data_IF_765207748495
#
_entry.id   IF_765207748495
#
_cell.length_a   1.000
_cell.length_b   1.000
_cell.length_c   1.000
_cell.angle_alpha   90.00
_cell.angle_beta   90.00
_cell.angle_gamma   90.00
#
_symmetry.space_group_name_H-M   'P 1'
#
loop_
_entity.id
_entity.type
_entity.pdbx_description
1 polymer ?
#
# COMPACT_ATOMS: atom_id res chain seq x y z
N UNK A 1 -17.16 -0.86 25.34
CA UNK A 1 -18.00 -0.69 24.41
C UNK A 1 -19.64 -0.66 24.79
N UNK A 2 -20.54 -0.19 24.15
CA UNK A 2 -21.89 -0.92 24.20
C UNK A 2 -22.10 -1.92 23.69
N UNK A 3 -23.17 -2.87 23.41
CA UNK A 3 -23.13 -4.08 22.61
C UNK A 3 -23.72 -3.88 21.38
N UNK A 4 -24.72 -3.01 21.27
CA UNK A 4 -24.96 -2.50 19.77
C UNK A 4 -23.66 -1.99 19.02
N UNK A 5 -22.84 -0.88 19.56
CA UNK A 5 -21.89 -0.48 18.91
C UNK A 5 -20.66 -1.61 18.74
N UNK A 6 -20.67 -2.68 19.68
CA UNK A 6 -19.91 -4.08 19.35
C UNK A 6 -20.24 -4.64 18.31
N UNK A 7 -21.56 -4.70 18.29
CA UNK A 7 -21.69 -5.68 16.74
C UNK A 7 -21.79 -5.25 15.83
N UNK A 8 -22.45 -3.89 15.36
CA UNK A 8 -21.93 -3.22 13.96
C UNK A 8 -20.16 -3.29 13.61
N UNK A 9 -19.29 -2.68 15.00
CA UNK A 9 -17.92 -2.81 14.73
C UNK A 9 -17.47 -4.16 14.56
N UNK A 10 -17.95 -5.20 15.21
CA UNK A 10 -17.30 -6.63 15.05
C UNK A 10 -17.23 -7.38 13.19
N UNK A 11 -18.57 -6.55 13.02
CA UNK A 11 -19.15 -7.12 11.36
C UNK A 11 -18.15 -6.29 10.30
N UNK A 12 -17.80 -4.59 10.80
CA UNK A 12 -16.72 -3.82 9.99
C UNK A 12 -15.32 -5.01 10.02
N UNK A 13 -15.04 -5.48 11.20
CA UNK A 13 -13.18 -5.95 11.38
C UNK A 13 -13.47 -7.56 10.70
N UNK A 14 -15.18 -7.92 10.81
CA UNK A 14 -14.74 -9.49 9.74
C UNK A 14 -14.76 -9.19 8.46
N UNK A 15 -15.24 -8.15 7.80
CA UNK A 15 -15.58 -8.05 6.22
C UNK A 15 -14.35 -7.49 6.25
N UNK A 16 -13.39 -6.46 6.91
CA UNK A 16 -12.51 -6.18 6.44
C UNK A 16 -10.95 -7.01 6.77
N UNK A 17 -11.23 -8.21 7.54
CA UNK A 17 -10.37 -9.34 8.07
C UNK A 17 -10.64 -10.13 6.63
N UNK A 18 -11.24 -10.55 6.19
CA UNK A 18 -11.92 -11.04 5.53
C UNK A 18 -11.35 -10.92 3.99
N UNK A 19 -10.97 -9.31 3.89
CA UNK A 19 -10.24 -8.68 2.50
C UNK A 19 -9.09 -9.11 2.78
N UNK A 20 -8.55 -8.50 4.44
CA UNK A 20 -7.07 -9.05 4.21
C UNK A 20 -6.32 -10.38 3.88
N UNK A 21 -7.30 -11.69 4.26
CA UNK A 21 -6.96 -12.81 4.54
C UNK A 21 -6.75 -13.21 2.83
N UNK A 22 -7.43 -12.52 2.04
CA UNK A 22 -7.45 -12.55 0.52
C UNK A 22 -6.26 -12.31 -0.31
N UNK A 23 -5.46 -11.26 0.68
CA UNK A 23 -4.20 -10.52 -0.07
C UNK A 23 -2.81 -12.10 0.63
N UNK A 24 -3.09 -12.86 1.37
CA UNK A 24 -2.41 -13.55 2.00
C UNK A 24 -2.26 -14.99 1.34
N UNK A 25 -1.03 -15.30 0.42
CA UNK A 25 -0.82 -16.30 0.00
C UNK A 25 -1.29 -17.19 0.39
N UNK A 26 -1.49 -18.78 0.05
CA UNK A 26 -2.23 -20.10 0.49
C UNK A 26 -1.24 -20.90 1.05
N UNK A 27 0.07 -20.88 0.89
CA UNK A 27 1.22 -21.95 0.94
C UNK A 27 2.68 -20.93 1.77
N UNK A 28 3.34 -21.84 2.20
CA UNK A 28 4.64 -21.30 3.32
C UNK A 28 3.88 -21.16 4.84
N UNK A 29 5.10 -21.08 5.79
CA UNK A 29 4.76 -20.70 6.89
C UNK A 29 4.25 -19.78 7.14
N UNK A 30 4.71 -18.56 6.84
CA UNK A 30 4.27 -16.95 6.81
C UNK A 30 2.56 -16.66 6.49
N UNK A 31 2.23 -17.03 5.58
CA UNK A 31 1.02 -17.64 4.82
C UNK A 31 0.11 -18.57 5.72
N UNK A 32 0.59 -19.57 6.35
CA UNK A 32 -0.73 -20.66 7.26
C UNK A 32 -0.48 -19.68 8.27
N UNK A 33 0.46 -19.56 9.06
CA UNK A 33 0.73 -17.98 10.31
C UNK A 33 -0.12 -17.06 10.13
N UNK A 34 -0.48 -16.40 9.33
CA UNK A 34 -1.37 -14.95 8.98
C UNK A 34 -2.72 -15.47 8.83
N UNK A 35 -3.17 -16.55 8.47
CA UNK A 35 -4.62 -16.88 7.71
C UNK A 35 -4.85 -18.15 9.37
N UNK A 36 -3.99 -18.15 10.38
CA UNK A 36 -4.48 -18.53 11.68
C UNK A 36 -4.80 -17.70 12.26
N UNK A 37 -4.09 -16.42 12.35
CA UNK A 37 -3.83 -15.25 13.39
C UNK A 37 -5.55 -14.50 12.78
N UNK A 38 -5.45 -14.32 11.57
CA UNK A 38 -6.75 -13.46 11.41
C UNK A 38 -7.81 -14.15 11.08
N UNK A 39 -7.75 -15.52 11.21
CA UNK A 39 -8.91 -16.25 11.21
C UNK A 39 -9.29 -16.34 12.90
N UNK A 40 -8.42 -16.51 13.66
CA UNK A 40 -8.78 -16.47 15.13
C UNK A 40 -9.56 -15.33 15.49
N UNK A 41 -8.98 -14.17 15.11
CA UNK A 41 -9.39 -12.66 15.77
C UNK A 41 -11.17 -12.76 14.92
N UNK A 42 -10.91 -13.17 14.11
CA UNK A 42 -12.42 -12.91 13.18
C UNK A 42 -13.55 -13.64 13.78
N UNK A 43 -12.75 -14.70 14.35
CA UNK A 43 -14.00 -15.82 15.36
C UNK A 43 -14.15 -15.39 16.32
N UNK A 44 -13.32 -14.42 17.27
CA UNK A 44 -13.24 -13.48 18.75
C UNK A 44 -13.55 -11.89 18.43
N UNK A 45 -13.57 -11.40 17.40
CA UNK A 45 -13.59 -9.90 17.02
C UNK A 45 -14.69 -8.66 18.23
N UNK A 46 -15.71 -10.02 18.17
CA UNK A 46 -16.93 -9.18 19.03
C UNK A 46 -16.28 -9.52 20.64
N UNK A 47 -15.96 -10.47 21.07
CA UNK A 47 -15.47 -10.83 22.49
C UNK A 47 -14.12 -9.68 22.61
N UNK A 48 -13.25 -9.86 21.81
CA UNK A 48 -12.44 -8.52 21.86
C UNK A 48 -12.41 -7.04 21.75
N UNK A 49 -13.71 -6.92 20.99
CA UNK A 49 -14.03 -5.35 20.98
C UNK A 49 -15.11 -4.92 22.16
N UNK A 50 -15.53 -6.04 22.87
CA UNK A 50 -16.55 -6.09 24.15
C UNK A 50 -15.31 -5.43 25.65
N UNK A 51 -13.99 -6.19 25.38
CA UNK A 51 -13.15 -6.11 26.46
C UNK A 51 -12.14 -5.00 26.26
N UNK A 52 -12.05 -4.29 25.18
CA UNK A 52 -11.50 -3.04 24.28
C UNK A 52 -9.66 -4.20 24.07
N UNK A 53 -10.03 -5.19 23.84
CA UNK A 53 -8.47 -5.95 23.62
C UNK A 53 -8.40 -6.38 21.80
N UNK A 54 -9.07 -5.45 21.07
CA UNK A 54 -8.87 -5.69 19.85
C UNK A 54 -7.86 -5.15 19.09
N UNK A 55 -7.04 -4.06 19.45
CA UNK A 55 -5.76 -3.53 19.00
C UNK A 55 -4.30 -4.62 18.96
N UNK A 56 -4.32 -5.40 19.47
CA UNK A 56 -2.99 -6.38 19.64
C UNK A 56 -3.83 -7.10 18.40
N UNK A 57 -4.57 -7.67 18.37
CA UNK A 57 -4.77 -8.52 17.82
C UNK A 57 -5.23 -8.64 16.00
N UNK A 58 -5.67 -6.58 15.84
CA UNK A 58 -5.41 -6.38 14.72
C UNK A 58 -3.82 -5.87 14.03
N UNK A 59 -3.20 -5.24 15.05
CA UNK A 59 -1.56 -5.47 14.69
C UNK A 59 -0.93 -6.46 14.57
N UNK A 60 -1.66 -7.53 15.40
CA UNK A 60 -0.75 -9.25 14.62
C UNK A 60 -1.25 -9.25 12.88
N UNK A 61 -2.23 -9.23 12.93
CA UNK A 61 -2.89 -9.70 11.66
C UNK A 61 -2.45 -8.83 10.58
N UNK A 62 -2.35 -7.23 10.40
CA UNK A 62 -1.51 -6.95 9.64
C UNK A 62 -0.08 -7.01 9.65
N UNK A 63 0.73 -7.26 10.54
CA UNK A 63 2.19 -7.62 10.28
C UNK A 63 2.00 -9.09 9.80
N UNK A 64 1.52 -9.81 10.31
CA UNK A 64 1.61 -11.24 9.74
C UNK A 64 1.27 -11.74 8.06
N UNK A 65 -0.02 -10.57 8.12
CA UNK A 65 -0.09 -10.36 6.27
C UNK A 65 0.88 -9.69 5.68
N UNK A 66 1.95 -8.56 6.17
CA UNK A 66 2.83 -8.15 5.44
C UNK A 66 4.08 -9.04 5.64
N UNK A 67 4.20 -9.84 6.41
CA UNK A 67 5.31 -10.63 6.83
C UNK A 67 4.94 -11.99 5.55
N UNK A 68 3.61 -12.01 5.62
CA UNK A 68 3.49 -13.29 4.35
C UNK A 68 3.73 -12.85 3.17
N UNK A 69 3.91 -11.63 2.61
CA UNK A 69 4.14 -11.16 1.27
C UNK A 69 2.97 -10.25 0.81
N UNK A 70 1.64 -9.76 1.24
CA UNK A 70 0.91 -8.87 0.87
C UNK A 70 1.66 -7.53 0.42
N UNK A 71 1.05 -7.19 -0.74
CA UNK A 71 2.04 -6.19 -1.36
C UNK A 71 0.73 -4.40 -1.32
N UNK A 72 1.60 -3.71 -1.65
CA UNK A 72 0.70 -2.50 -1.23
C UNK A 72 -0.52 -1.75 -1.68
N UNK A 73 -0.23 -2.51 -2.98
CA UNK A 73 -1.69 -2.54 -3.84
C UNK A 73 -3.19 -3.12 -3.25
N UNK A 74 -2.52 -4.56 -2.38
CA UNK A 74 -3.68 -5.27 -1.87
C UNK A 74 -3.85 -5.02 -1.04
N UNK A 75 -3.20 -4.45 0.20
CA UNK A 75 -3.31 -3.31 1.56
C UNK A 75 -4.17 -2.22 1.21
N UNK A 76 -3.73 -1.46 0.70
CA UNK A 76 -4.62 -0.39 -0.15
C UNK A 76 -5.82 -0.40 -1.07
N UNK A 77 -6.12 -1.74 -0.98
CA UNK A 77 -7.89 -2.15 -1.61
C UNK A 77 -8.47 -2.45 -0.30
N UNK A 78 -7.68 -3.16 0.56
CA UNK A 78 -7.92 -3.14 1.70
C UNK A 78 -9.01 -2.12 2.51
N UNK A 79 -8.02 -1.02 2.23
CA UNK A 79 -8.03 -0.07 2.76
C UNK A 79 -9.53 0.99 2.40
N UNK A 80 -9.55 1.16 0.77
CA UNK A 80 -10.35 1.79 -0.05
C UNK A 80 -11.88 1.04 0.44
N UNK A 81 -11.76 0.05 0.31
CA UNK A 81 -12.99 -1.21 0.55
C UNK A 81 -13.26 -0.15 2.26
N UNK A 82 -12.59 -0.19 3.53
CA UNK A 82 -12.86 -0.03 4.60
C UNK A 82 -13.71 2.17 4.51
N UNK A 83 -12.79 2.82 3.58
CA UNK A 83 -13.63 3.84 3.32
C UNK A 83 -14.65 3.89 2.78
N UNK A 84 -15.13 2.98 1.79
CA UNK A 84 -16.42 2.90 1.05
C UNK A 84 -17.78 2.50 1.72
N UNK A 85 -17.16 1.87 3.20
CA UNK A 85 -17.89 1.40 4.53
C UNK A 85 -19.14 2.16 5.20
N UNK A 86 -19.92 2.06 5.41
CA UNK A 86 -21.07 3.01 6.11
C UNK A 86 -21.33 2.54 7.25
N UNK A 87 -21.53 3.08 8.38
CA UNK A 87 -21.13 3.37 9.95
C UNK A 87 -22.59 4.24 10.60
N UNK A 88 -23.20 3.76 11.15
CA UNK A 88 -24.09 4.18 11.99
C UNK A 88 -24.00 4.58 13.82
N UNK A 89 -23.08 3.39 14.23
CA UNK A 89 -22.53 3.81 15.88
C UNK A 89 -20.78 4.26 15.42
N UNK A 90 -20.99 5.35 17.16
CA UNK A 90 -19.93 5.65 17.32
C UNK A 90 -18.74 4.30 17.59
N UNK A 91 -19.20 3.43 17.88
CA UNK A 91 -18.07 2.13 18.22
C UNK A 91 -17.62 1.74 16.52
N UNK A 92 -18.98 1.64 15.57
CA UNK A 92 -18.36 1.66 14.09
C UNK A 92 -17.63 2.45 13.38
N UNK A 93 -17.73 3.56 13.82
CA UNK A 93 -16.83 4.97 13.49
C UNK A 93 -15.53 4.26 14.16
N UNK A 94 -14.84 4.58 15.34
CA UNK A 94 -13.75 4.25 16.37
C UNK A 94 -12.93 3.28 15.01
N UNK A 95 -13.88 1.71 14.97
CA UNK A 95 -12.79 0.55 14.25
C UNK A 95 -12.75 0.60 12.98
N UNK A 96 -13.60 1.45 12.16
CA UNK A 96 -13.22 1.78 11.01
C UNK A 96 -12.15 2.45 10.81
N UNK A 97 -11.78 3.82 11.35
CA UNK A 97 -10.82 4.85 11.22
C UNK A 97 -9.58 4.17 12.11
N UNK A 98 -9.78 3.48 13.09
CA UNK A 98 -8.09 2.76 13.31
C UNK A 98 -7.53 1.84 12.38
N UNK A 99 -8.49 1.01 11.87
CA UNK A 99 -8.69 0.18 10.77
C UNK A 99 -8.00 0.57 9.55
N UNK A 100 -8.34 1.75 8.96
CA UNK A 100 -7.47 2.62 8.16
C UNK A 100 -6.12 2.85 8.48
N UNK A 101 -6.05 3.24 9.66
CA UNK A 101 -4.72 3.70 10.57
C UNK A 101 -3.95 2.24 10.68
N UNK A 102 -3.95 0.82 10.83
CA UNK A 102 -3.42 0.03 10.74
C UNK A 102 -3.12 -0.11 9.06
N UNK A 103 -3.82 -0.08 8.30
CA UNK A 103 -3.65 0.16 6.92
C UNK A 103 -2.25 1.06 6.27
N UNK A 104 -2.49 2.29 6.81
CA UNK A 104 -1.56 3.08 6.50
C UNK A 104 -0.13 3.10 7.19
N UNK A 105 -0.43 1.91 8.52
CA UNK A 105 1.05 2.58 9.75
C UNK A 105 1.54 1.01 8.31
N UNK A 106 0.52 -0.52 7.84
CA UNK A 106 1.50 -1.50 7.05
C UNK A 106 1.80 -1.17 5.54
N UNK A 107 1.26 -0.08 4.66
CA UNK A 107 1.59 0.38 3.24
C UNK A 107 2.65 1.11 3.87
N UNK A 108 3.08 1.76 5.17
CA UNK A 108 4.34 2.70 5.17
C UNK A 108 5.48 1.66 5.43
N UNK A 109 4.87 0.65 6.31
CA UNK A 109 6.31 -0.55 6.47
C UNK A 109 6.53 -0.76 5.27
N UNK A 110 6.02 -1.35 4.02
CA UNK A 110 5.70 -2.20 3.18
C UNK A 110 6.89 -0.79 1.97
N UNK A 111 6.57 0.16 2.15
CA UNK A 111 7.33 0.87 1.50
C UNK A 111 8.74 1.40 1.77
N UNK A 112 8.62 1.63 3.11
CA UNK A 112 9.77 1.34 3.42
C UNK A 112 10.88 -0.20 2.96
N UNK A 113 10.46 -0.62 2.45
CA UNK A 113 11.45 -1.83 2.03
C UNK A 113 11.00 -1.99 0.73
N UNK A 114 10.44 -1.46 -0.29
CA UNK A 114 10.16 -1.28 -1.72
C UNK A 114 11.65 -0.77 -2.26
N UNK A 115 11.82 -1.34 -3.62
CA UNK A 115 13.14 -0.70 -4.09
C UNK A 115 12.00 -0.31 -5.27
N UNK A 116 13.04 1.13 -6.01
CA UNK A 116 12.63 1.59 -6.96
C UNK A 116 13.33 2.18 -8.09
N UNK A 117 12.94 1.98 -8.76
CA UNK A 117 13.80 2.19 -10.05
C UNK A 117 14.08 3.45 -10.84
N UNK A 118 12.75 4.37 -10.74
CA UNK A 118 12.93 5.32 -11.31
C UNK A 118 12.16 6.75 -10.39
N UNK A 119 13.00 7.93 -10.56
CA UNK A 119 12.11 9.09 -9.39
C UNK A 119 10.62 9.33 -9.72
N UNK A 120 10.03 9.01 -11.18
CA UNK A 120 8.43 8.95 -11.57
C UNK A 120 7.95 7.94 -10.22
N UNK A 121 8.65 6.78 -10.46
CA UNK A 121 7.54 5.45 -9.14
C UNK A 121 7.54 6.15 -7.99
N UNK A 122 8.87 6.93 -7.69
CA UNK A 122 8.49 7.52 -5.83
C UNK A 122 7.83 7.94 -5.95
N UNK A 123 7.63 9.05 -6.71
CA UNK A 123 6.59 10.41 -7.00
C UNK A 123 5.35 10.09 -7.26
N UNK A 124 4.96 8.85 -8.00
CA UNK A 124 3.56 8.04 -7.76
C UNK A 124 3.65 7.46 -6.49
N UNK A 125 3.89 7.02 -6.20
CA UNK A 125 3.90 7.06 -4.54
C UNK A 125 3.44 7.84 -3.52
N UNK A 126 4.58 8.87 -3.41
CA UNK A 126 4.23 9.49 -2.56
C UNK A 126 3.12 10.40 -2.83
N UNK A 127 2.30 10.67 -4.03
CA UNK A 127 1.57 11.27 -4.44
C UNK A 127 -0.09 10.38 -4.10
N UNK A 128 0.50 9.29 -4.35
CA UNK A 128 -0.57 8.32 -3.98
C UNK A 128 -1.01 7.90 -2.12
N UNK A 129 -0.25 8.55 -1.84
CA UNK A 129 -0.11 8.23 0.37
C UNK A 129 -0.66 9.63 0.47
N UNK A 130 -0.61 10.70 -0.09
CA UNK A 130 -0.98 12.20 0.17
C UNK A 130 -2.21 12.18 1.17
N UNK A 131 -3.21 11.99 0.01
CA UNK A 131 -4.55 11.99 0.59
C UNK A 131 -5.29 11.28 1.91
N UNK A 132 -5.03 9.69 1.22
CA UNK A 132 -5.27 8.82 2.92
C UNK A 132 -4.68 9.62 3.80
N UNK A 133 -3.77 9.87 4.21
CA UNK A 133 -2.90 10.71 5.43
C UNK A 133 -3.41 11.71 5.83
N UNK A 134 -3.61 12.80 4.80
CA UNK A 134 -4.35 13.74 5.19
C UNK A 134 -5.69 13.97 5.72
N UNK A 135 -7.08 12.95 4.75
CA UNK A 135 -8.17 12.31 5.44
C UNK A 135 -7.78 11.74 7.10
N UNK A 136 -7.26 10.84 7.17
CA UNK A 136 -6.99 10.21 8.48
C UNK A 136 -6.49 11.32 9.88
N UNK A 137 -5.44 12.36 9.30
CA UNK A 137 -5.02 13.50 10.26
C UNK A 137 -6.17 14.48 10.57
N UNK A 138 -6.58 14.83 9.51
CA UNK A 138 -8.26 15.97 9.50
C UNK A 138 -9.58 14.90 10.22
N UNK A 139 -9.46 13.24 10.34
CA UNK A 139 -10.29 12.96 11.11
C UNK A 139 -9.81 12.52 13.08
N UNK A 140 -8.84 12.66 12.82
CA UNK A 140 -8.11 12.49 14.03
C UNK A 140 -8.12 14.32 14.67
N UNK A 141 -7.67 15.02 14.26
CA UNK A 141 -8.12 16.76 14.54
C UNK A 141 -9.46 16.88 15.01
N UNK A 142 -10.52 16.41 13.99
CA UNK A 142 -12.13 16.32 14.39
C UNK A 142 -12.41 15.94 15.86
N UNK A 143 -11.50 14.40 15.97
CA UNK A 143 -12.09 13.79 17.09
C UNK A 143 -11.18 13.98 18.31
N UNK A 144 -10.73 14.87 18.35
CA UNK A 144 -9.46 16.11 19.07
C UNK A 144 -8.57 15.17 20.05
N UNK A 145 -7.74 14.02 19.16
CA UNK A 145 -6.97 12.78 19.40
C UNK A 145 -5.51 13.59 19.43
N UNK A 146 -5.34 14.47 19.79
CA UNK A 146 -4.15 15.24 19.41
C UNK A 146 -2.45 14.03 19.73
N UNK A 147 -3.21 12.74 20.56
CA UNK A 147 -1.63 11.85 19.99
C UNK A 147 -1.70 11.16 18.95
N UNK A 148 -2.87 10.36 18.40
CA UNK A 148 -3.08 9.88 16.99
C UNK A 148 -2.68 10.89 15.70
N UNK A 149 -3.30 12.68 15.86
CA UNK A 149 -2.70 13.23 15.42
C UNK A 149 -1.04 13.83 14.82
N UNK A 150 -0.50 13.45 16.11
CA UNK A 150 1.02 13.81 15.77
C UNK A 150 1.24 12.73 15.40
N UNK A 151 0.95 11.71 15.95
CA UNK A 151 1.25 9.97 15.58
C UNK A 151 1.38 9.74 13.77
N UNK A 152 0.24 10.19 13.64
CA UNK A 152 -0.04 10.55 11.65
C UNK A 152 1.06 11.28 10.65
N UNK A 153 1.16 12.77 11.35
CA UNK A 153 1.67 13.40 11.22
C UNK A 153 3.44 13.19 11.20
N UNK A 154 3.83 12.53 12.18
CA UNK A 154 5.24 11.94 12.44
C UNK A 154 4.95 10.83 10.72
N UNK A 155 4.25 10.04 11.29
CA UNK A 155 4.65 8.80 9.79
C UNK A 155 4.75 8.93 8.81
N UNK A 156 3.51 9.98 8.41
CA UNK A 156 3.62 11.30 7.38
C UNK A 156 4.92 11.60 6.73
N UNK A 157 5.43 12.05 7.41
CA UNK A 157 6.78 12.86 7.22
C UNK A 157 7.90 12.22 7.31
N UNK A 158 7.88 11.13 8.22
CA UNK A 158 8.65 9.89 8.23
C UNK A 158 8.82 9.01 6.44
N UNK A 159 7.89 8.87 6.25
CA UNK A 159 8.00 8.35 4.55
C UNK A 159 8.11 9.06 3.60
N UNK A 160 7.26 10.64 3.60
CA UNK A 160 7.68 11.65 2.75
C UNK A 160 9.37 11.31 2.36
N UNK A 161 10.22 11.83 4.05
CA UNK A 161 11.69 11.79 3.78
C UNK A 161 12.42 10.85 3.38
N UNK A 162 12.02 9.64 3.65
CA UNK A 162 12.22 8.20 2.71
C UNK A 162 11.84 8.70 1.40
N UNK A 163 11.20 8.54 0.99
CA UNK A 163 10.97 8.84 -0.48
C UNK A 163 11.26 9.87 -0.81
N UNK A 164 11.97 11.16 -0.59
CA UNK A 164 12.31 12.11 -1.17
C UNK A 164 14.08 11.35 -1.26
N UNK A 165 14.70 10.77 -0.09
CA UNK A 165 16.22 10.38 -0.04
C UNK A 165 16.37 9.43 -0.77
N UNK A 166 15.27 8.62 -1.06
CA UNK A 166 15.26 6.79 -2.07
C UNK A 166 15.15 7.60 -3.61
N UNK A 167 14.42 8.84 -3.69
CA UNK A 167 14.16 9.62 -4.88
C UNK A 167 15.90 10.55 -5.45
N UNK A 168 16.72 10.11 -4.58
CA UNK A 168 18.22 11.62 -4.93
C UNK A 168 18.57 10.72 -6.21
N UNK A 169 19.36 9.66 -5.73
CA UNK A 169 19.93 9.05 -6.65
C UNK A 169 19.25 7.95 -7.80
N UNK A 170 18.22 8.10 -7.83
CA UNK A 170 17.88 7.22 -8.95
C UNK A 170 17.68 8.30 -10.06
N UNK A 171 17.62 7.56 -11.10
CA UNK A 171 17.58 8.45 -12.83
C UNK A 171 15.88 8.83 -12.67
N UNK A 172 15.56 10.08 -14.03
CA UNK A 172 14.66 10.35 -14.31
C UNK A 172 13.97 9.85 -15.25
N UNK A 173 12.70 9.78 -15.48
CA UNK A 173 12.43 9.32 -17.02
C UNK A 173 11.91 9.96 -17.86
N UNK A 174 12.66 10.24 -18.89
CA UNK A 174 12.78 11.24 -20.24
C UNK A 174 12.13 10.03 -21.37
N UNK A 175 10.86 11.11 -21.93
CA UNK A 175 10.23 10.64 -22.86
C UNK A 175 11.11 10.21 -24.18
N UNK A 176 11.42 10.05 -25.48
CA UNK A 176 11.67 9.85 -26.38
C UNK A 176 10.96 9.32 -27.50
N UNK A 177 10.78 9.69 -28.29
CA UNK A 177 10.24 9.62 -30.04
C UNK A 177 11.64 9.71 -31.24
N UNK A 178 11.07 8.33 -31.61
CA UNK A 178 11.66 8.43 -32.87
C UNK A 178 10.94 8.31 -34.30
N UNK A 179 11.48 8.63 -35.30
CA UNK A 179 10.46 8.42 -36.59
C UNK A 179 10.09 6.76 -37.47
N UNK A 180 10.59 5.73 -36.51
CA UNK A 180 10.49 4.72 -37.03
C UNK A 180 10.25 3.52 -36.10
N UNK A 181 9.28 2.55 -36.18
CA UNK A 181 9.65 1.27 -35.28
C UNK A 181 10.85 0.76 -35.64
N UNK A 182 11.57 0.27 -34.50
CA UNK A 182 12.98 0.05 -34.03
C UNK A 182 12.55 -1.33 -33.14
N UNK A 183 13.87 -2.27 -33.44
CA UNK A 183 13.67 -3.11 -32.34
C UNK A 183 14.02 -2.50 -30.96
N UNK A 184 14.04 -3.46 -29.78
CA UNK A 184 14.23 -3.22 -28.29
C UNK A 184 15.87 -2.82 -28.23
N UNK A 185 16.47 -3.98 -29.00
CA UNK A 185 17.88 -3.61 -28.73
C UNK A 185 18.92 -2.46 -29.37
N UNK A 186 18.08 -1.68 -30.73
CA UNK A 186 18.12 -0.77 -31.76
C UNK A 186 18.07 0.63 -30.85
N UNK A 187 16.80 0.50 -30.12
CA UNK A 187 15.94 1.46 -29.02
C UNK A 187 16.88 1.54 -27.55
N UNK A 188 17.55 0.66 -27.32
CA UNK A 188 18.59 0.88 -25.89
C UNK A 188 19.97 1.48 -26.72
N UNK A 189 20.42 0.71 -27.92
CA UNK A 189 21.55 1.24 -28.42
C UNK A 189 21.65 2.79 -28.57
N UNK A 190 20.19 3.33 -28.71
CA UNK A 190 20.61 5.03 -29.14
C UNK A 190 20.04 5.76 -28.30
N UNK A 191 19.30 5.20 -27.01
CA UNK A 191 18.74 5.47 -25.72
C UNK A 191 20.19 5.84 -24.63
N UNK A 192 20.83 4.43 -24.60
CA UNK A 192 22.00 4.32 -23.55
C UNK A 192 23.36 4.01 -24.01
N UNK A 193 23.57 3.65 -25.12
CA UNK A 193 24.68 3.45 -25.96
C UNK A 193 25.13 2.04 -25.41
N UNK A 194 24.00 1.46 -24.97
CA UNK A 194 24.39 0.18 -24.75
C UNK A 194 22.97 -1.03 -24.97
N UNK A 195 23.44 -1.12 -26.02
CA UNK A 195 22.23 -2.40 -26.28
C UNK A 195 21.65 -3.72 -25.16
N UNK A 196 22.37 -4.17 -24.30
CA UNK A 196 22.06 -4.83 -23.18
C UNK A 196 21.14 -4.84 -22.67
N UNK A 197 21.03 -3.32 -22.29
CA UNK A 197 19.73 -2.46 -21.29
C UNK A 197 18.55 -2.73 -22.12
N UNK A 198 18.14 -3.64 -23.24
CA UNK A 198 16.55 -3.48 -24.45
C UNK A 198 15.92 -4.07 -23.23
N UNK A 199 16.20 -5.32 -22.42
CA UNK A 199 14.90 -5.26 -21.45
C UNK A 199 14.22 -4.60 -20.62
N UNK A 200 15.32 -3.44 -20.13
CA UNK A 200 14.95 -2.35 -19.46
C UNK A 200 13.56 -1.39 -19.92
N UNK A 201 13.91 -1.29 -21.66
CA UNK A 201 12.72 -0.58 -22.26
C UNK A 201 11.82 -1.28 -22.64
N UNK A 202 12.30 -2.50 -22.64
CA UNK A 202 10.57 -3.34 -22.93
C UNK A 202 10.22 -3.59 -21.34
N UNK A 203 10.38 -3.40 -20.67
CA UNK A 203 9.84 -3.68 -19.24
C UNK A 203 9.10 -2.35 -19.11
N UNK A 204 9.65 -1.38 -19.14
CA UNK A 204 9.05 -0.22 -18.73
C UNK A 204 7.92 0.31 -19.94
N UNK A 205 7.99 0.31 -20.90
CA UNK A 205 7.25 0.64 -22.33
C UNK A 205 5.92 -0.37 -22.40
N UNK A 206 6.00 -1.81 -21.66
CA UNK A 206 5.00 -3.11 -21.90
C UNK A 206 5.00 -3.72 -23.51
N UNK A 207 6.31 -3.58 -23.96
CA UNK A 207 6.53 -4.16 -25.19
C UNK A 207 6.55 -5.51 -25.53
N UNK A 208 5.38 -5.73 -25.95
CA UNK A 208 4.57 -6.93 -26.27
C UNK A 208 5.95 -8.15 -27.06
N UNK A 209 6.08 -7.36 -27.97
CA UNK A 209 7.22 -7.78 -29.37
C UNK A 209 8.58 -6.60 -29.41
N UNK A 210 9.43 -7.49 -28.91
CA UNK A 210 10.91 -7.05 -29.14
C UNK A 210 11.09 -6.40 -30.65
N UNK A 211 10.68 -6.83 -31.30
CA UNK A 211 11.34 -6.46 -32.92
C UNK A 211 10.46 -4.90 -33.42
N UNK A 212 9.32 -4.99 -32.78
CA UNK A 212 7.95 -3.85 -32.75
C UNK A 212 8.05 -3.22 -31.79
N UNK A 213 8.58 -2.63 -31.33
CA UNK A 213 8.63 -1.08 -30.52
C UNK A 213 7.98 -0.04 -30.67
N UNK A 214 7.02 0.70 -29.48
CA UNK A 214 6.48 1.97 -30.20
C UNK A 214 7.48 2.99 -30.54
N UNK A 215 6.87 3.80 -31.61
CA UNK A 215 7.89 5.10 -31.45
C UNK A 215 8.15 6.06 -30.83
N UNK A 216 6.89 6.20 -29.79
CA UNK A 216 7.46 7.17 -28.61
C UNK A 216 7.05 6.23 -27.52
N UNK A 217 7.94 6.38 -26.21
CA UNK A 217 7.97 5.42 -24.93
C UNK A 217 8.69 6.46 -23.68
N UNK A 218 8.98 5.52 -22.69
CA UNK A 218 9.83 5.86 -22.02
C UNK A 218 11.17 5.18 -21.63
N UNK A 219 12.10 6.20 -21.30
CA UNK A 219 13.59 5.76 -21.29
C UNK A 219 14.12 6.03 -19.83
N UNK A 220 15.18 5.75 -19.07
CA UNK A 220 15.44 6.36 -18.06
C UNK A 220 16.66 7.53 -17.94
N UNK A 221 16.93 8.55 -17.58
CA UNK A 221 18.17 9.05 -17.68
C UNK A 221 19.15 8.40 -17.22
N UNK A 222 20.30 8.97 -18.28
CA UNK A 222 21.16 8.25 -17.82
C UNK A 222 22.16 9.43 -16.72
#
# INVERSE_FOLDING_TARGET
>A
MKRQDAIEAAGIVDRMLANLIATVPPKGRAGSQARTTIGDTRANALKLLIHDDIGPSLDACFDDARLAGSTLQQIESVRRQLDAETTATLGGILVKNASVRFCLATEAAIIARMEFVSRQSVALIKNEMAQPFAEAEEIAADDMDSMTYQALIRLQAAITNHLVETARPLPRMLRYQFAAVLPSLMLSYRLYDDASRADEVRQENKIVHPAFCPTEGLALSQ
#
